data_IF_891582106605
#
_entry.id   IF_891582106605
#
_cell.length_a   1.000
_cell.length_b   1.000
_cell.length_c   1.000
_cell.angle_alpha   90.00
_cell.angle_beta   90.00
_cell.angle_gamma   90.00
#
_symmetry.space_group_name_H-M   'P 1'
#
loop_
_entity.id
_entity.type
_entity.pdbx_description
1 polymer ?
#
# COMPACT_ATOMS: atom_id res chain seq x y z
N UNK A 1 3.24 -11.68 -2.53
CA UNK A 1 2.82 -11.67 -1.31
C UNK A 1 2.24 -12.55 -1.03
N UNK A 2 2.44 -13.56 0.45
CA UNK A 2 1.66 -14.43 0.38
C UNK A 2 0.24 -14.21 0.76
N UNK A 3 0.11 -13.51 1.69
CA UNK A 3 -1.26 -13.59 1.93
C UNK A 3 -2.34 -12.24 2.28
N UNK A 4 -3.33 -11.82 1.45
CA UNK A 4 -3.80 -11.25 0.63
C UNK A 4 -5.21 -11.68 1.94
N UNK A 5 -5.02 -10.90 2.87
CA UNK A 5 -6.79 -10.86 3.57
C UNK A 5 -7.96 -10.70 3.05
N UNK A 6 -9.20 -11.38 2.78
CA UNK A 6 -10.33 -11.14 2.29
C UNK A 6 -11.45 -11.12 3.16
N UNK A 7 -12.34 -10.12 3.57
CA UNK A 7 -13.17 -9.78 3.99
C UNK A 7 -14.37 -10.00 3.81
N UNK A 8 -15.31 -11.16 4.24
CA UNK A 8 -16.61 -11.58 3.08
C UNK A 8 -17.71 -10.38 3.92
N UNK A 9 -18.41 -9.72 3.53
CA UNK A 9 -19.63 -9.38 4.39
C UNK A 9 -21.27 -9.72 4.37
N UNK A 10 -21.47 -11.00 4.22
CA UNK A 10 -22.68 -11.82 3.45
C UNK A 10 -23.70 -10.57 3.17
N UNK A 11 -23.95 -9.96 4.08
CA UNK A 11 -25.57 -9.11 4.13
C UNK A 11 -25.15 -7.99 3.01
N UNK A 12 -24.17 -7.71 3.15
CA UNK A 12 -23.55 -6.30 1.97
C UNK A 12 -23.09 -7.05 0.72
N UNK A 13 -22.48 -8.36 0.60
CA UNK A 13 -21.98 -8.63 -0.92
C UNK A 13 -21.16 -7.96 -0.99
N UNK A 14 -20.11 -8.25 -0.26
CA UNK A 14 -19.12 -7.11 -0.64
C UNK A 14 -17.66 -7.62 -0.14
N UNK A 15 -16.78 -7.43 -0.81
CA UNK A 15 -14.95 -8.62 -0.60
C UNK A 15 -14.58 -7.04 -0.30
N UNK A 16 -13.97 -7.32 0.86
CA UNK A 16 -12.67 -6.43 1.44
C UNK A 16 -11.68 -7.01 1.47
N UNK A 17 -10.74 -6.58 0.74
CA UNK A 17 -8.90 -6.98 0.09
C UNK A 17 -7.87 -6.46 0.73
N UNK A 18 -7.03 -6.54 1.55
CA UNK A 18 -6.16 -6.01 2.23
C UNK A 18 -4.85 -6.55 1.50
N UNK A 19 -3.55 -5.97 0.83
CA UNK A 19 -2.45 -6.74 0.46
C UNK A 19 -1.63 -6.80 2.13
N UNK A 20 -0.96 -7.96 2.51
CA UNK A 20 -0.04 -7.81 3.76
C UNK A 20 1.04 -8.15 3.05
N UNK A 21 1.96 -7.25 3.64
CA UNK A 21 3.52 -7.54 3.45
C UNK A 21 3.75 -7.32 4.98
N UNK A 22 5.45 -8.24 5.27
CA UNK A 22 6.43 -7.90 6.40
C UNK A 22 7.17 -7.08 6.51
N UNK A 23 7.41 -6.70 7.19
CA UNK A 23 7.95 -5.08 7.83
C UNK A 23 9.13 -5.36 8.41
N UNK A 24 10.50 -4.38 7.85
CA UNK A 24 11.29 -4.51 9.08
C UNK A 24 12.07 -3.04 8.19
N UNK A 25 13.68 -2.84 9.12
CA UNK A 25 14.34 -1.71 8.42
C UNK A 25 14.73 -1.88 7.06
N UNK A 26 14.89 -2.79 6.75
CA UNK A 26 15.49 -3.16 4.99
C UNK A 26 14.50 -2.50 4.08
N UNK A 27 15.37 -1.88 3.47
CA UNK A 27 15.07 -1.22 2.36
C UNK A 27 14.29 -1.67 1.06
N UNK A 28 14.41 -3.26 0.94
CA UNK A 28 13.93 -4.39 0.02
C UNK A 28 12.10 -4.54 0.97
N UNK A 29 12.22 -4.42 1.92
CA UNK A 29 10.70 -4.71 2.40
C UNK A 29 10.08 -3.41 2.54
N UNK A 30 10.24 -2.66 2.40
CA UNK A 30 9.94 -1.18 2.31
C UNK A 30 9.45 -1.06 1.10
N UNK A 31 10.67 -1.07 -0.11
CA UNK A 31 10.24 -1.09 -1.09
C UNK A 31 9.02 -2.58 -2.16
N UNK A 32 9.11 -3.33 -1.33
CA UNK A 32 7.79 -4.51 -1.85
C UNK A 32 6.84 -4.07 -1.32
N UNK A 33 6.49 -2.87 0.19
CA UNK A 33 5.41 -2.62 0.20
C UNK A 33 4.89 -1.82 -0.29
N UNK A 34 5.41 -0.41 -1.00
CA UNK A 34 5.28 0.74 -1.60
C UNK A 34 5.05 0.18 -3.32
N UNK A 35 6.03 -0.42 -3.72
CA UNK A 35 6.03 -0.37 -5.18
C UNK A 35 7.53 -1.55 -5.21
N UNK A 36 6.98 -2.30 -5.36
CA UNK A 36 8.25 -3.52 -5.66
C UNK A 36 8.70 -3.33 -7.03
N UNK A 37 10.08 -3.10 -7.08
CA UNK A 37 10.93 -2.97 -7.78
C UNK A 37 11.34 -4.21 -8.89
N UNK A 38 10.60 -5.87 -8.99
CA UNK A 38 11.17 -6.29 -10.21
C UNK A 38 11.01 -5.88 -11.38
N UNK A 39 12.14 -5.72 -12.04
CA UNK A 39 12.20 -5.49 -13.08
C UNK A 39 11.66 -7.05 -13.95
N UNK A 40 10.12 -7.12 -14.33
CA UNK A 40 9.97 -8.03 -15.69
C UNK A 40 10.40 -7.29 -16.80
N UNK A 41 11.63 -7.45 -17.28
CA UNK A 41 11.96 -6.71 -18.84
C UNK A 41 10.55 -7.69 -19.54
N UNK A 42 9.99 -6.70 -19.92
CA UNK A 42 8.95 -7.10 -21.44
C UNK A 42 9.88 -7.33 -22.07
N UNK A 43 9.55 -8.32 -23.53
CA UNK A 43 10.18 -7.93 -24.66
C UNK A 43 10.90 -6.86 -25.28
N UNK A 44 10.50 -5.80 -24.90
CA UNK A 44 10.72 -4.49 -24.97
C UNK A 44 11.27 -3.66 -24.34
N UNK A 45 12.20 -4.74 -23.55
CA UNK A 45 13.20 -3.71 -22.00
C UNK A 45 12.18 -2.87 -21.22
N UNK A 46 11.37 -2.76 -21.55
CA UNK A 46 10.30 -1.72 -20.36
C UNK A 46 10.12 -2.65 -19.25
N UNK A 47 10.63 -1.45 -17.79
CA UNK A 47 10.49 -1.91 -16.77
C UNK A 47 8.80 -1.93 -15.80
N UNK A 48 8.28 -3.16 -15.27
CA UNK A 48 7.18 -3.16 -15.40
C UNK A 48 7.38 -2.99 -13.58
N UNK A 49 6.98 -2.12 -12.78
CA UNK A 49 6.19 -2.25 -11.84
C UNK A 49 5.55 -2.47 -11.14
N UNK A 50 5.48 -3.45 -10.19
CA UNK A 50 4.18 -4.74 -9.85
C UNK A 50 4.67 -4.71 -8.28
N UNK A 51 3.41 -4.77 -7.23
CA UNK A 51 3.70 -4.84 -5.98
C UNK A 51 3.20 -4.17 -5.04
N UNK A 52 2.93 -4.41 -3.59
CA UNK A 52 2.42 -3.49 -2.78
C UNK A 52 1.49 -2.93 -3.19
N UNK A 53 1.67 -1.34 -2.74
CA UNK A 53 0.75 -0.53 -3.09
C UNK A 53 0.27 -0.05 -4.50
N UNK A 54 1.33 0.12 -5.55
CA UNK A 54 0.77 -0.01 -7.01
C UNK A 54 0.10 -1.23 -7.50
N UNK A 55 -0.13 -2.22 -6.86
CA UNK A 55 -1.42 -3.25 -7.21
C UNK A 55 -2.97 -2.80 -7.34
N UNK A 56 -3.07 -1.59 -6.19
CA UNK A 56 -4.34 -0.53 -6.44
C UNK A 56 -4.59 0.02 -7.75
N UNK A 57 -3.11 0.17 -8.47
CA UNK A 57 -2.90 1.09 -9.38
C UNK A 57 -2.89 0.71 -11.03
N UNK A 58 -2.53 -0.55 -10.67
CA UNK A 58 -2.21 -1.23 -12.25
C UNK A 58 -3.27 -2.32 -12.63
N UNK A 59 -4.45 -1.64 -11.76
CA UNK A 59 -5.68 -2.92 -12.05
C UNK A 59 -5.93 -4.38 -11.72
N UNK A 60 -5.18 -4.64 -10.38
CA UNK A 60 -5.18 -5.78 -10.34
C UNK A 60 -6.56 -6.01 -8.99
N UNK A 61 -6.11 -4.83 -8.19
CA UNK A 61 -6.65 -4.80 -7.29
C UNK A 61 -7.89 -3.79 -6.86
N UNK A 62 -9.01 -4.26 -6.43
CA UNK A 62 -10.21 -2.58 -5.93
C UNK A 62 -10.80 -1.86 -6.93
N UNK A 63 -11.02 -2.66 -8.21
CA UNK A 63 -11.41 -2.12 -9.73
C UNK A 63 -12.87 -1.47 -9.87
N UNK A 64 -13.63 -1.95 -8.30
CA UNK A 64 -15.10 -1.81 -8.16
C UNK A 64 -15.02 -0.75 -6.93
N UNK A 65 -13.85 -0.83 -6.47
CA UNK A 65 -13.93 0.27 -5.22
C UNK A 65 -13.33 1.86 -5.49
N UNK A 66 -13.98 2.54 -4.37
CA UNK A 66 -12.58 3.53 -4.16
C UNK A 66 -11.64 4.04 -3.13
N UNK A 67 -11.39 2.81 -2.53
CA UNK A 67 -10.52 2.48 -1.44
C UNK A 67 -9.87 0.86 -1.14
N UNK A 68 -8.88 0.84 -0.69
CA UNK A 68 -7.82 -0.40 -0.55
C UNK A 68 -7.30 -0.58 0.48
N UNK A 69 -6.91 -1.66 1.09
CA UNK A 69 -6.18 -1.63 2.64
C UNK A 69 -4.49 -2.43 2.40
N UNK A 70 -3.55 -1.88 3.00
CA UNK A 70 -2.45 -2.25 3.71
C UNK A 70 -2.21 -2.57 4.64
N UNK A 71 -1.31 -3.89 5.17
CA UNK A 71 -1.13 -4.63 6.51
C UNK A 71 0.40 -4.60 6.31
N UNK A 72 0.31 -3.44 6.82
CA UNK A 72 2.23 -4.03 7.57
C UNK A 72 2.52 -4.81 8.74
N UNK A 73 2.92 -6.09 8.45
CA UNK A 73 3.46 -7.00 9.76
C UNK A 73 5.20 -6.20 10.19
N UNK A 74 5.07 -5.71 11.17
CA UNK A 74 6.77 -5.09 11.56
C UNK A 74 7.44 -6.05 12.49
N UNK A 75 8.11 -7.08 12.12
CA UNK A 75 8.68 -8.21 12.23
C UNK A 75 9.95 -7.90 13.36
N UNK A 76 10.47 -6.81 13.14
CA UNK A 76 11.62 -5.92 13.76
C UNK A 76 11.58 -4.41 13.49
N UNK A 77 12.13 -3.50 14.45
CA UNK A 77 12.88 -2.23 14.45
C UNK A 77 11.54 -1.34 14.62
N UNK A 78 11.83 -0.05 14.73
CA UNK A 78 10.58 0.96 15.10
C UNK A 78 9.78 1.33 14.52
N UNK A 79 7.97 0.84 14.62
CA UNK A 79 7.04 0.84 13.81
C UNK A 79 7.07 2.49 13.64
N UNK A 80 7.71 3.54 14.27
CA UNK A 80 7.09 5.03 13.58
C UNK A 80 8.59 5.43 12.49
N UNK A 81 9.60 4.60 12.60
CA UNK A 81 10.36 5.40 12.14
C UNK A 81 10.00 4.61 10.51
N UNK A 82 9.49 3.24 10.30
CA UNK A 82 9.29 2.59 9.65
C UNK A 82 7.70 2.89 8.61
N UNK A 83 7.04 3.67 9.48
CA UNK A 83 5.91 4.19 8.90
C UNK A 83 6.55 5.38 8.15
N UNK A 84 7.43 6.33 8.36
CA UNK A 84 7.68 7.76 8.17
C UNK A 84 8.92 7.08 7.28
N UNK A 85 9.28 6.18 7.07
CA UNK A 85 10.19 5.73 5.56
C UNK A 85 9.35 5.33 4.16
N UNK A 86 7.96 4.67 5.13
CA UNK A 86 6.82 4.42 3.88
C UNK A 86 5.99 5.56 3.48
N UNK A 87 6.24 6.51 4.29
CA UNK A 87 5.51 7.98 4.09
C UNK A 87 6.12 8.75 2.55
N UNK A 88 7.42 8.48 2.90
CA UNK A 88 8.84 8.88 1.96
C UNK A 88 8.51 8.53 0.55
N UNK A 89 8.98 7.20 0.83
CA UNK A 89 8.51 6.19 -0.35
C UNK A 89 7.42 6.03 -0.87
N UNK A 90 6.14 6.38 -0.62
CA UNK A 90 5.18 6.95 -1.01
C UNK A 90 5.28 8.10 -1.69
N UNK A 91 5.49 9.52 -1.40
CA UNK A 91 5.42 10.64 -1.99
C UNK A 91 6.88 10.72 -3.25
N UNK A 92 7.75 9.75 -2.85
CA UNK A 92 8.86 10.08 -4.22
C UNK A 92 8.21 8.75 -4.80
N UNK A 93 7.51 8.11 -5.09
CA UNK A 93 7.09 7.05 -5.95
C UNK A 93 5.92 7.00 -6.83
N UNK A 94 4.73 7.33 -6.05
CA UNK A 94 3.62 7.38 -6.55
C UNK A 94 3.46 9.29 -7.20
N UNK A 95 4.48 10.36 -6.46
CA UNK A 95 3.87 12.07 -6.50
C UNK A 95 3.58 12.11 -7.97
N UNK A 96 4.59 11.11 -9.14
CA UNK A 96 4.43 11.29 -10.34
C UNK A 96 4.20 10.09 -11.25
N UNK A 97 3.38 9.02 -10.97
CA UNK A 97 2.70 8.26 -11.82
C UNK A 97 1.10 8.63 -12.30
N UNK A 98 0.82 9.17 -13.40
CA UNK A 98 -0.33 8.72 -13.53
C UNK A 98 -1.68 8.79 -12.93
N UNK A 99 -1.32 7.26 -13.05
CA UNK A 99 -2.32 5.97 -12.57
C UNK A 99 -2.68 5.95 -11.10
N UNK A 100 -1.62 6.70 -10.25
CA UNK A 100 -1.99 6.74 -8.63
C UNK A 100 -1.20 7.70 -7.79
N UNK A 101 -1.11 9.02 -8.52
CA UNK A 101 -0.77 10.37 -8.36
C UNK A 101 -1.23 10.64 -6.77
N UNK A 102 -0.12 10.70 -5.64
CA UNK A 102 -0.60 11.25 -4.17
C UNK A 102 -0.82 11.75 -3.98
N UNK A 103 -2.36 12.38 -3.89
CA UNK A 103 -2.81 13.77 -3.12
C UNK A 103 -1.62 14.30 -2.14
N UNK A 104 -2.27 13.30 -0.80
CA UNK A 104 -2.01 13.09 0.19
C UNK A 104 -1.74 12.61 1.20
N UNK A 105 -1.76 13.15 2.01
CA UNK A 105 -1.22 11.42 3.57
C UNK A 105 -1.97 12.12 4.73
N UNK A 106 -2.46 11.60 5.56
CA UNK A 106 -3.75 12.07 6.37
C UNK A 106 -3.05 10.99 7.80
N UNK A 107 -2.40 11.25 8.76
CA UNK A 107 -2.77 10.90 9.98
C UNK A 107 -4.14 10.04 10.84
N UNK A 108 -4.19 8.64 11.05
CA UNK A 108 -5.60 8.48 11.54
C UNK A 108 -4.80 8.29 12.90
N UNK A 109 -4.41 8.82 14.15
CA UNK A 109 -4.11 8.73 15.28
C UNK A 109 -5.69 8.29 15.79
N UNK A 110 -6.07 7.36 16.11
CA UNK A 110 -6.59 6.73 16.56
C UNK A 110 -6.19 6.31 17.95
N UNK A 111 -6.36 6.52 19.51
CA UNK A 111 -5.79 6.56 20.75
C UNK A 111 -4.87 5.48 20.82
N UNK A 112 -5.15 4.20 20.42
CA UNK A 112 -4.75 3.22 20.68
C UNK A 112 -3.75 2.72 19.57
N UNK A 113 -3.67 3.34 18.34
CA UNK A 113 -2.64 2.48 17.35
C UNK A 113 -2.18 4.02 16.70
N UNK A 114 -1.21 4.29 17.56
CA UNK A 114 -0.51 5.81 15.93
C UNK A 114 0.06 5.20 15.29
N UNK A 115 -0.25 3.79 14.54
CA UNK A 115 0.46 3.19 13.16
C UNK A 115 -0.07 3.35 11.92
N UNK A 116 -1.34 3.98 12.57
CA UNK A 116 -2.44 3.57 11.08
C UNK A 116 -2.71 4.73 10.66
N UNK A 117 -2.69 4.76 8.89
CA UNK A 117 -2.76 6.10 7.90
C UNK A 117 -3.03 6.38 6.99
N UNK A 118 -4.03 6.92 6.13
CA UNK A 118 -4.72 6.83 4.83
C UNK A 118 -3.53 7.32 3.84
N UNK A 119 -3.40 6.96 2.92
CA UNK A 119 -2.80 7.55 1.44
C UNK A 119 -4.17 8.03 0.45
N UNK A 120 -3.93 9.34 -0.09
CA UNK A 120 -5.30 9.82 -0.78
C UNK A 120 -4.28 10.10 -2.27
N UNK A 121 -5.23 9.25 -3.22
CA UNK A 121 -4.43 9.30 -4.05
C UNK A 121 -5.43 9.88 -5.79
N UNK A 122 -5.15 9.94 -6.67
CA UNK A 122 -5.90 10.27 -7.52
C UNK A 122 -5.72 9.07 -8.55
N UNK A 123 -6.83 8.11 -9.28
CA UNK A 123 -7.07 7.04 -9.61
C UNK A 123 -8.27 7.20 -10.62
N UNK A 124 -7.57 7.23 -11.84
CA UNK A 124 -9.11 7.33 -12.97
C UNK A 124 -9.67 8.29 -13.12
N UNK A 125 -9.35 9.53 -12.59
CA UNK A 125 -9.19 11.16 -12.45
C UNK A 125 -10.82 11.09 -11.18
N UNK A 126 -10.65 10.05 -10.09
CA UNK A 126 -11.13 10.33 -8.69
C UNK A 126 -10.13 9.99 -7.78
N UNK A 127 -10.84 10.40 -6.57
CA UNK A 127 -9.92 10.20 -5.53
C UNK A 127 -10.08 8.67 -4.95
N UNK A 128 -8.90 7.72 -4.55
CA UNK A 128 -8.60 6.36 -4.09
C UNK A 128 -8.01 6.82 -2.62
N UNK A 129 -8.62 6.15 -1.79
CA UNK A 129 -8.05 6.17 -0.39
C UNK A 129 -7.28 4.43 -0.56
N UNK A 130 -6.08 4.86 0.39
CA UNK A 130 -5.54 3.30 0.93
C UNK A 130 -5.51 3.57 2.05
N UNK A 131 -6.27 2.48 2.94
CA UNK A 131 -5.72 2.44 4.49
C UNK A 131 -4.64 1.79 5.06
N UNK A 132 -3.86 2.28 5.65
CA UNK A 132 -2.97 1.58 6.20
C UNK A 132 -2.63 1.43 7.29
N UNK A 133 -2.54 -0.08 8.00
CA UNK A 133 -2.27 -0.41 9.23
C UNK A 133 -0.78 -1.23 9.51
N UNK A 134 -0.20 -0.74 10.47
CA UNK A 134 0.88 -1.70 10.78
C UNK A 134 1.07 -2.14 12.18
N UNK A 135 1.21 -3.23 12.22
CA UNK A 135 1.31 -4.29 13.45
C UNK A 135 2.08 -4.30 13.91
N UNK A 136 2.66 -3.92 15.38
CA UNK A 136 4.11 -4.41 15.67
C UNK A 136 4.07 -6.17 16.42
N UNK A 137 4.70 -6.92 16.33
CA UNK A 137 5.56 -8.06 16.47
C UNK A 137 6.21 -8.49 16.34
N UNK A 138 7.63 -7.30 17.19
CA UNK A 138 8.99 -7.22 17.44
C UNK A 138 8.64 -7.60 18.82
#
# INVERSE_FOLDING_TARGET
GLYDISFLHSYWNKDFNFECKNLDNNNDLLNKYVCYNTYKKTSDNENIFDGGVLRYFNGKYSQNYNFGGMIGFVLSGDTLDIKNKITTKLKENLSTTPEGDLIRIKDKSISLNDFTFDSHHNRFNSEFVIHHLLLNFS
#
